data_IF_583130789216
#
_entry.id   IF_583130789216
#
_cell.length_a   1.000
_cell.length_b   1.000
_cell.length_c   1.000
_cell.angle_alpha   90.00
_cell.angle_beta   90.00
_cell.angle_gamma   90.00
#
_symmetry.space_group_name_H-M   'P 1'
#
loop_
_entity.id
_entity.type
_entity.pdbx_description
1 polymer ?
#
# COMPACT_ATOMS: atom_id res chain seq x y z
N UNK A 1 24.47 11.81 -46.93
CA UNK A 1 24.78 10.98 -45.67
C UNK A 1 25.30 11.95 -44.44
N UNK A 2 23.98 13.16 -44.00
CA UNK A 2 24.43 13.09 -42.60
C UNK A 2 22.65 13.10 -41.92
N UNK A 3 21.68 12.68 -42.35
CA UNK A 3 20.98 12.58 -41.71
C UNK A 3 20.65 10.82 -40.86
N UNK A 4 21.25 10.42 -40.83
CA UNK A 4 21.03 8.68 -40.41
C UNK A 4 21.93 8.69 -38.98
N UNK A 5 22.80 9.78 -38.93
CA UNK A 5 23.77 9.54 -37.62
C UNK A 5 22.87 10.41 -36.20
N UNK A 6 22.24 11.27 -36.77
CA UNK A 6 21.35 11.86 -35.72
C UNK A 6 20.43 11.14 -34.65
N UNK A 7 19.70 10.70 -35.42
CA UNK A 7 18.82 9.72 -34.75
C UNK A 7 18.97 8.20 -34.17
N UNK A 8 20.43 7.74 -34.48
CA UNK A 8 20.97 6.62 -33.84
C UNK A 8 21.22 7.57 -32.11
N UNK A 9 22.33 8.17 -32.43
CA UNK A 9 22.82 9.43 -30.82
C UNK A 9 21.62 9.45 -30.54
N UNK A 10 20.39 9.89 -30.65
CA UNK A 10 19.51 10.78 -29.70
C UNK A 10 18.68 9.13 -28.82
N UNK A 11 18.93 8.04 -29.99
CA UNK A 11 18.30 6.87 -29.43
C UNK A 11 19.31 6.21 -28.20
N UNK A 12 20.69 6.23 -28.23
CA UNK A 12 21.85 6.08 -27.51
C UNK A 12 21.42 6.97 -26.37
N UNK A 13 21.46 8.08 -26.08
CA UNK A 13 21.17 9.23 -25.24
C UNK A 13 19.98 9.19 -23.86
N UNK A 14 18.84 8.52 -25.26
CA UNK A 14 17.71 8.10 -24.66
C UNK A 14 17.94 6.79 -23.37
N UNK A 15 18.45 5.98 -24.03
CA UNK A 15 18.78 4.71 -23.36
C UNK A 15 19.29 5.04 -22.76
N UNK A 16 20.86 5.40 -22.57
CA UNK A 16 21.68 5.74 -21.51
C UNK A 16 20.90 6.79 -20.26
N UNK A 17 20.25 7.92 -20.47
CA UNK A 17 19.41 8.65 -20.06
C UNK A 17 18.09 7.67 -18.23
N UNK A 18 17.60 6.44 -19.45
CA UNK A 18 16.97 5.77 -19.07
C UNK A 18 17.59 4.65 -18.12
N UNK A 19 18.67 4.34 -18.63
CA UNK A 19 19.86 3.91 -17.86
C UNK A 19 20.54 4.13 -16.46
N UNK A 20 20.64 5.82 -16.35
CA UNK A 20 20.83 6.26 -15.38
C UNK A 20 20.03 7.24 -14.22
N UNK A 21 19.13 6.89 -14.96
CA UNK A 21 17.47 7.02 -14.04
C UNK A 21 17.09 6.21 -13.49
N UNK A 22 17.32 4.69 -13.87
CA UNK A 22 16.99 3.12 -13.47
C UNK A 22 18.26 2.94 -12.35
N UNK A 23 19.83 3.81 -12.21
CA UNK A 23 20.81 3.56 -10.88
C UNK A 23 20.21 4.32 -9.98
N UNK A 24 19.92 5.39 -10.27
CA UNK A 24 19.30 6.49 -9.03
C UNK A 24 18.16 6.26 -8.42
N UNK A 25 17.22 5.11 -8.48
CA UNK A 25 16.37 5.05 -7.29
C UNK A 25 15.75 3.79 -7.29
N UNK A 26 17.27 2.80 -7.12
CA UNK A 26 17.03 1.44 -6.45
C UNK A 26 17.25 0.80 -4.87
N UNK A 27 16.13 1.14 -4.67
CA UNK A 27 16.19 0.20 -3.08
C UNK A 27 15.86 -1.17 -3.09
N UNK A 28 17.06 -2.05 -2.51
CA UNK A 28 17.28 -3.09 -2.76
C UNK A 28 16.54 -3.77 -0.71
N UNK A 29 15.65 -4.20 -0.85
CA UNK A 29 15.14 -4.90 0.77
C UNK A 29 15.40 -6.29 0.57
N UNK A 30 16.10 -6.57 1.91
CA UNK A 30 15.97 -8.15 1.88
C UNK A 30 15.19 -8.62 2.88
N UNK A 31 13.75 -9.62 2.97
CA UNK A 31 13.31 -10.00 2.71
C UNK A 31 12.50 -11.60 2.89
N UNK A 32 12.96 -12.16 3.95
CA UNK A 32 13.09 -13.56 4.25
C UNK A 32 14.44 -14.53 3.35
N UNK A 33 15.42 -13.50 2.99
CA UNK A 33 17.08 -13.55 2.61
C UNK A 33 16.60 -13.49 0.98
N UNK A 34 15.37 -12.80 0.30
CA UNK A 34 14.99 -12.33 -1.11
C UNK A 34 15.69 -11.23 -1.21
N UNK A 35 16.21 -10.74 -2.30
CA UNK A 35 16.14 -8.88 -2.70
C UNK A 35 15.19 -8.82 -3.39
N UNK A 36 14.31 -7.57 -2.98
CA UNK A 36 12.88 -7.13 -4.04
C UNK A 36 13.39 -6.24 -4.81
N UNK A 37 12.83 -5.55 -5.80
CA UNK A 37 13.46 -4.49 -6.36
C UNK A 37 12.56 -3.39 -6.63
N UNK A 38 12.90 -2.76 -5.31
CA UNK A 38 11.83 -1.37 -4.88
C UNK A 38 12.30 -0.08 -5.83
N UNK A 39 11.36 -0.03 -6.72
CA UNK A 39 11.92 1.73 -7.14
C UNK A 39 10.85 2.87 -6.66
N UNK A 40 11.61 3.61 -6.50
CA UNK A 40 10.85 5.26 -5.36
C UNK A 40 10.45 6.01 -6.64
N UNK A 41 9.50 6.73 -7.37
CA UNK A 41 8.88 7.78 -7.75
C UNK A 41 8.21 9.02 -6.93
N UNK A 42 8.64 10.02 -7.23
CA UNK A 42 8.41 11.19 -6.76
C UNK A 42 6.98 11.56 -7.22
N UNK A 43 6.57 11.34 -8.42
CA UNK A 43 4.93 11.63 -9.30
C UNK A 43 5.06 10.76 -10.05
N UNK A 44 3.64 10.08 -9.67
CA UNK A 44 3.07 9.13 -10.73
C UNK A 44 1.80 9.69 -11.45
N UNK A 45 1.98 9.53 -13.20
CA UNK A 45 0.92 10.20 -13.22
C UNK A 45 -0.34 9.64 -13.97
N UNK A 46 0.07 8.59 -14.80
CA UNK A 46 -0.27 7.09 -15.05
C UNK A 46 -0.09 5.86 -14.23
N UNK A 47 -0.76 5.04 -13.47
CA UNK A 47 -0.41 3.89 -12.85
C UNK A 47 -0.65 3.01 -13.88
N UNK A 48 -1.11 2.73 -15.53
CA UNK A 48 -1.39 1.93 -16.08
C UNK A 48 0.28 2.04 -16.53
N UNK A 49 0.84 3.14 -16.70
CA UNK A 49 2.42 2.44 -17.48
C UNK A 49 3.63 1.81 -16.26
N UNK A 50 2.75 1.69 -15.30
CA UNK A 50 4.04 1.08 -13.85
C UNK A 50 3.18 -0.51 -13.94
N UNK A 51 2.38 -0.92 -14.64
CA UNK A 51 1.48 -2.20 -14.38
C UNK A 51 1.73 -2.75 -15.65
N UNK A 52 2.86 -3.09 -16.60
CA UNK A 52 2.86 -3.46 -17.79
C UNK A 52 3.55 -4.98 -17.81
N UNK A 53 3.73 -5.37 -17.13
CA UNK A 53 4.06 -7.51 -17.42
C UNK A 53 2.97 -7.76 -18.21
N UNK A 54 3.96 -9.23 -18.56
CA UNK A 54 3.40 -10.04 -19.46
C UNK A 54 2.16 -10.94 -18.71
N UNK A 55 0.93 -10.07 -19.52
CA UNK A 55 -0.36 -10.79 -19.23
C UNK A 55 -0.34 -12.55 -19.84
N UNK A 56 -0.16 -13.28 -18.79
CA UNK A 56 -0.53 -14.62 -18.88
C UNK A 56 -1.89 -14.95 -20.05
N UNK A 57 -2.03 -15.99 -20.85
CA UNK A 57 -2.82 -16.11 -21.74
C UNK A 57 -3.90 -16.84 -21.35
N UNK A 58 -4.29 -17.49 -19.92
CA UNK A 58 -5.05 -17.85 -19.24
C UNK A 58 -5.47 -17.15 -18.28
N UNK A 59 -5.15 -15.85 -18.25
CA UNK A 59 -5.42 -14.72 -17.51
C UNK A 59 -7.08 -14.35 -17.70
N UNK A 60 -7.79 -14.13 -16.28
CA UNK A 60 -9.42 -14.10 -16.98
C UNK A 60 -9.40 -12.56 -15.83
N UNK A 61 -10.30 -11.63 -16.29
CA UNK A 61 -10.04 -10.07 -16.04
C UNK A 61 -11.49 -10.36 -14.43
N UNK A 62 -11.33 -10.00 -14.00
CA UNK A 62 -12.00 -9.89 -11.80
C UNK A 62 -12.63 -8.38 -12.38
N UNK A 63 -13.56 -8.42 -12.75
CA UNK A 63 -14.43 -7.25 -11.89
C UNK A 63 -14.11 -6.46 -11.22
N UNK A 64 -13.42 -5.07 -11.06
CA UNK A 64 -13.25 -4.07 -10.35
C UNK A 64 -13.34 -2.73 -10.59
N UNK A 65 -13.31 -1.78 -9.38
CA UNK A 65 -13.67 -0.50 -9.81
C UNK A 65 -12.95 -0.04 -10.93
N UNK A 66 -13.46 0.67 -11.66
CA UNK A 66 -13.12 1.48 -12.83
C UNK A 66 -11.81 2.52 -12.63
N UNK A 67 -11.98 3.56 -11.19
CA UNK A 67 -11.15 4.71 -10.27
C UNK A 67 -10.86 4.00 -9.42
N UNK A 68 -9.50 4.94 -9.11
CA UNK A 68 -9.59 5.29 -7.39
C UNK A 68 -10.53 5.67 -6.63
N UNK A 69 -11.55 6.59 -7.17
CA UNK A 69 -12.62 7.61 -6.62
C UNK A 69 -13.70 6.21 -6.34
N UNK A 70 -14.25 5.33 -7.45
CA UNK A 70 -14.96 4.19 -7.37
C UNK A 70 -14.80 3.50 -6.24
N UNK A 71 -13.42 2.67 -6.43
CA UNK A 71 -12.72 1.84 -5.23
C UNK A 71 -13.03 2.31 -4.07
N UNK A 72 -12.77 4.21 -3.89
CA UNK A 72 -12.64 4.38 -2.77
C UNK A 72 -14.43 4.75 -1.77
N UNK A 73 -15.00 4.71 -2.75
CA UNK A 73 -16.43 4.78 -2.67
C UNK A 73 -16.83 3.34 -2.15
N UNK A 74 -16.43 2.24 -3.34
CA UNK A 74 -17.02 1.35 -2.57
C UNK A 74 -16.29 0.42 -1.14
N UNK A 75 -15.07 1.00 -1.28
CA UNK A 75 -14.48 1.00 0.47
C UNK A 75 -15.24 0.95 1.35
N UNK A 76 -15.46 2.68 1.36
CA UNK A 76 -15.98 3.39 2.36
C UNK A 76 -16.88 2.80 3.77
N UNK A 77 -17.54 1.91 3.35
CA UNK A 77 -18.04 0.89 4.43
C UNK A 77 -17.26 0.14 5.19
N UNK A 78 -16.24 -0.17 4.61
CA UNK A 78 -14.89 -0.94 5.73
C UNK A 78 -14.47 0.02 6.55
N UNK A 79 -13.99 1.35 5.79
CA UNK A 79 -13.35 2.57 6.50
C UNK A 79 -14.75 2.76 7.99
N UNK A 80 -15.65 3.01 7.96
CA UNK A 80 -16.68 3.16 9.02
C UNK A 80 -16.82 2.25 9.86
N UNK A 81 -16.30 0.66 9.62
CA UNK A 81 -16.35 -0.42 10.33
C UNK A 81 -15.65 0.07 11.60
N UNK A 82 -13.98 0.31 10.54
CA UNK A 82 -13.06 0.77 11.56
C UNK A 82 -13.08 1.61 11.95
N UNK A 83 -13.36 2.74 11.91
CA UNK A 83 -13.75 3.63 12.73
C UNK A 83 -14.24 3.05 13.81
N UNK A 84 -15.73 3.04 13.96
CA UNK A 84 -15.98 2.65 15.16
C UNK A 84 -15.82 1.51 15.78
N UNK A 85 -14.84 0.63 15.30
CA UNK A 85 -13.88 0.13 16.08
C UNK A 85 -13.03 0.98 16.99
N UNK A 86 -12.52 1.30 16.23
CA UNK A 86 -11.43 2.16 17.00
C UNK A 86 -11.94 3.34 17.88
N UNK A 87 -13.31 3.72 17.38
CA UNK A 87 -13.66 4.52 18.60
C UNK A 87 -14.53 3.69 20.04
N UNK A 88 -14.81 2.79 19.61
CA UNK A 88 -15.15 1.72 20.96
C UNK A 88 -13.90 1.50 21.39
N UNK A 89 -12.75 1.05 20.71
CA UNK A 89 -11.82 0.47 21.88
C UNK A 89 -11.20 2.17 22.89
N UNK A 90 -11.34 3.33 22.32
CA UNK A 90 -11.09 4.10 22.61
C UNK A 90 -12.19 4.92 24.31
N UNK A 91 -13.46 4.40 23.67
CA UNK A 91 -14.75 4.21 24.84
C UNK A 91 -14.30 3.20 26.13
N UNK A 92 -14.04 2.18 25.63
CA UNK A 92 -13.67 0.73 26.20
C UNK A 92 -12.42 1.32 27.98
N UNK A 93 -11.67 1.75 26.91
CA UNK A 93 -10.47 2.39 27.86
C UNK A 93 -10.58 3.61 29.16
N UNK A 94 -11.76 4.14 28.33
CA UNK A 94 -12.12 5.58 29.14
C UNK A 94 -12.95 5.13 30.05
N UNK A 95 -13.79 4.58 29.54
CA UNK A 95 -14.78 3.62 30.82
C UNK A 95 -13.93 3.05 31.93
N UNK A 96 -13.34 2.24 31.37
CA UNK A 96 -12.91 0.99 32.47
C UNK A 96 -11.91 1.60 33.53
N UNK A 97 -11.66 3.16 33.41
CA UNK A 97 -10.04 3.74 33.98
C UNK A 97 -11.10 4.73 34.81
N UNK A 98 -12.13 4.90 34.49
CA UNK A 98 -13.11 6.18 34.95
C UNK A 98 -12.28 7.63 34.70
N UNK A 99 -11.73 7.88 33.56
CA UNK A 99 -11.05 9.46 33.84
C UNK A 99 -10.52 9.31 31.82
N UNK A 100 -9.88 10.29 31.43
CA UNK A 100 -9.46 10.99 30.29
C UNK A 100 -8.45 10.29 30.37
N UNK A 101 -8.67 9.17 28.98
CA UNK A 101 -7.20 8.45 28.89
C UNK A 101 -6.00 8.97 27.65
N UNK A 102 -6.59 9.92 27.21
CA UNK A 102 -5.81 10.60 25.78
C UNK A 102 -5.39 12.06 25.88
N UNK A 103 -4.37 12.62 25.82
CA UNK A 103 -3.91 14.21 25.48
C UNK A 103 -4.25 14.19 23.77
N UNK A 104 -5.35 15.01 23.44
CA UNK A 104 -5.96 15.64 22.43
C UNK A 104 -4.48 16.35 21.24
N UNK A 105 -3.73 17.31 21.92
CA UNK A 105 -2.45 17.37 21.36
C UNK A 105 -1.72 15.73 20.67
N UNK A 106 -1.46 15.08 21.54
CA UNK A 106 -0.83 13.62 21.15
C UNK A 106 -1.57 12.97 20.52
N UNK A 107 -3.26 13.18 20.06
CA UNK A 107 -3.85 12.63 18.82
C UNK A 107 -3.23 12.93 17.86
N UNK A 108 -3.26 14.23 17.35
CA UNK A 108 -2.90 15.10 16.62
C UNK A 108 -1.45 14.54 15.60
N UNK A 109 -0.44 14.68 16.70
CA UNK A 109 0.80 14.86 16.61
C UNK A 109 0.84 12.99 15.71
N UNK A 110 0.36 11.70 16.63
CA UNK A 110 -0.08 10.35 16.35
C UNK A 110 -0.76 10.11 14.83
N UNK A 111 -1.74 11.21 14.62
CA UNK A 111 -2.20 11.27 12.96
C UNK A 111 -1.11 11.77 12.07
N UNK A 112 -0.36 12.71 12.31
CA UNK A 112 0.50 12.70 11.84
C UNK A 112 1.67 11.87 11.62
N UNK A 113 2.22 11.39 12.37
CA UNK A 113 3.10 10.35 12.30
C UNK A 113 2.43 9.25 11.78
N UNK A 114 1.60 8.93 12.17
CA UNK A 114 0.54 7.82 11.30
C UNK A 114 0.33 8.21 9.88
N UNK A 115 0.02 9.26 9.32
CA UNK A 115 0.18 10.00 7.65
C UNK A 115 1.81 9.56 7.16
N UNK A 116 2.44 10.11 7.73
CA UNK A 116 4.59 10.00 7.48
C UNK A 116 4.60 8.13 7.30
N UNK A 117 3.73 7.28 8.11
CA UNK A 117 3.91 5.84 7.92
C UNK A 117 2.74 5.15 6.91
N UNK A 118 2.34 6.20 6.21
CA UNK A 118 1.66 5.82 4.71
C UNK A 118 2.44 5.22 3.82
N UNK A 119 4.33 5.57 3.67
CA UNK A 119 4.59 5.01 3.00
C UNK A 119 5.51 4.13 3.38
N UNK A 120 5.38 3.91 4.41
CA UNK A 120 5.93 2.52 4.74
C UNK A 120 4.69 1.64 4.69
N UNK A 121 3.60 1.76 4.39
CA UNK A 121 2.73 1.09 4.32
C UNK A 121 2.75 0.49 2.76
N UNK A 122 3.25 1.30 1.84
CA UNK A 122 3.61 1.09 0.69
C UNK A 122 4.90 0.16 0.46
N UNK A 123 5.61 0.65 1.24
CA UNK A 123 6.88 -0.20 1.03
C UNK A 123 6.91 -2.02 1.75
N UNK A 124 5.24 -2.11 2.41
CA UNK A 124 5.14 -3.06 2.90
C UNK A 124 4.41 -4.44 1.84
N UNK A 125 3.91 -3.72 1.12
CA UNK A 125 3.26 -3.99 -0.08
C UNK A 125 3.80 -4.75 -0.72
N UNK A 126 4.99 -3.63 -1.10
CA UNK A 126 6.25 -3.89 -1.88
C UNK A 126 7.48 -5.47 -1.22
N UNK A 127 7.16 -5.41 -0.35
CA UNK A 127 8.79 -6.69 0.00
C UNK A 127 7.79 -7.87 0.10
N UNK A 128 6.51 -7.87 -0.17
CA UNK A 128 5.61 -8.79 -0.31
C UNK A 128 6.12 -9.84 -1.53
N UNK A 129 6.44 -9.01 -2.94
CA UNK A 129 6.49 -9.69 -4.04
C UNK A 129 7.80 -10.39 -4.04
N UNK A 130 8.58 -10.89 -5.16
CA UNK A 130 9.37 -12.10 -5.48
C UNK A 130 10.60 -11.40 -6.21
N UNK A 131 11.58 -11.67 -6.30
CA UNK A 131 13.05 -11.15 -6.91
C UNK A 131 12.93 -11.07 -8.22
N UNK A 132 12.01 -10.87 -8.55
CA UNK A 132 11.63 -11.36 -10.56
C UNK A 132 10.65 -10.05 -10.37
N UNK A 133 10.08 -9.53 -9.67
CA UNK A 133 8.59 -8.75 -9.26
C UNK A 133 9.50 -7.10 -9.41
N UNK A 134 9.45 -6.44 -10.32
CA UNK A 134 9.65 -4.89 -10.04
C UNK A 134 8.67 -4.33 -9.65
N UNK A 135 8.76 -3.42 -8.29
CA UNK A 135 7.67 -2.65 -7.61
C UNK A 135 8.19 -1.35 -7.81
N UNK A 136 7.11 -0.47 -8.35
CA UNK A 136 7.23 1.14 -8.53
C UNK A 136 6.49 1.67 -6.88
N UNK A 137 6.96 2.04 -6.21
CA UNK A 137 6.14 2.67 -4.83
C UNK A 137 6.33 4.58 -5.71
N UNK A 138 5.14 5.16 -4.99
CA UNK A 138 4.91 6.51 -5.68
C UNK A 138 3.78 7.10 -4.69
N UNK A 139 3.82 8.96 -5.18
CA UNK A 139 2.91 9.40 -5.05
C UNK A 139 2.29 9.93 -6.41
N UNK A 140 0.64 9.60 -6.63
CA UNK A 140 -0.19 10.10 -7.36
C UNK A 140 0.53 11.35 -7.52
N UNK A 141 0.19 12.24 -8.50
CA UNK A 141 0.37 13.60 -9.21
C UNK A 141 -1.09 14.01 -8.62
N UNK A 142 -1.03 15.42 -7.73
CA UNK A 142 -2.09 15.84 -7.42
C UNK A 142 -2.81 15.28 -6.53
N UNK A 143 -2.81 13.89 -5.46
CA UNK A 143 -3.30 13.49 -4.92
C UNK A 143 -2.48 13.42 -3.68
N UNK A 144 -3.18 12.79 -2.39
CA UNK A 144 -2.06 12.69 -1.00
C UNK A 144 -1.86 11.48 -1.00
N UNK A 145 -2.20 10.46 -2.42
CA UNK A 145 -2.00 9.11 -1.80
C UNK A 145 -0.94 8.40 -2.44
N UNK A 146 0.08 7.89 -1.86
CA UNK A 146 0.81 6.51 -1.95
C UNK A 146 0.08 5.79 -2.68
N UNK A 147 1.02 5.05 -3.71
CA UNK A 147 0.83 3.64 -4.21
C UNK A 147 1.96 2.35 -3.86
N UNK A 148 1.65 1.41 -4.33
CA UNK A 148 2.88 0.59 -4.93
C UNK A 148 2.77 -0.49 -5.91
N UNK A 149 2.82 -0.12 -6.77
CA UNK A 149 2.94 -0.75 -8.21
C UNK A 149 3.48 -1.71 -8.82
N UNK A 150 3.25 -2.99 -8.81
CA UNK A 150 3.96 -4.00 -9.75
C UNK A 150 2.72 -4.92 -10.63
N UNK A 151 3.16 -5.26 -11.77
CA UNK A 151 2.86 -6.46 -12.44
C UNK A 151 3.01 -7.79 -12.85
N UNK A 152 2.88 -8.54 -11.73
CA UNK A 152 3.52 -10.10 -11.25
C UNK A 152 2.48 -10.78 -10.76
N UNK A 153 2.10 -11.86 -11.41
CA UNK A 153 1.37 -12.84 -10.70
C UNK A 153 1.64 -13.60 -9.06
N UNK A 154 0.65 -12.86 -8.40
CA UNK A 154 1.18 -13.38 -6.75
C UNK A 154 -0.02 -14.58 -6.27
N UNK A 155 0.72 -15.71 -6.16
CA UNK A 155 -0.37 -16.50 -5.60
C UNK A 155 -1.62 -15.89 -4.22
N UNK A 156 -2.71 -16.75 -4.07
CA UNK A 156 -3.70 -15.71 -4.01
C UNK A 156 -3.52 -15.71 -2.46
N UNK A 157 -3.47 -16.74 -1.38
CA UNK A 157 -2.58 -16.60 -0.44
C UNK A 157 -1.73 -15.20 0.07
N UNK A 158 -0.41 -15.21 -0.96
CA UNK A 158 0.35 -14.43 -0.99
C UNK A 158 -0.11 -12.92 -1.19
N UNK A 159 -1.13 -12.75 -2.36
CA UNK A 159 -1.68 -11.61 -2.42
C UNK A 159 -2.58 -10.95 -1.41
N UNK A 160 -3.05 -11.90 -0.19
CA UNK A 160 -4.23 -11.39 1.02
C UNK A 160 -3.11 -11.06 1.49
N UNK A 161 -1.87 -11.79 1.99
CA UNK A 161 -0.96 -11.04 2.70
C UNK A 161 -0.37 -10.14 2.63
N UNK A 162 0.06 -9.94 1.17
CA UNK A 162 0.19 -8.44 0.79
C UNK A 162 -0.67 -6.94 1.19
N UNK A 163 -1.92 -7.63 0.94
CA UNK A 163 -2.80 -6.25 1.53
C UNK A 163 -3.15 -6.17 2.54
N UNK A 164 -2.59 -7.37 3.65
CA UNK A 164 -3.36 -7.04 5.28
C UNK A 164 -1.89 -6.98 6.26
N UNK A 165 -0.74 -7.17 5.16
CA UNK A 165 0.67 -6.76 5.79
C UNK A 165 0.92 -5.38 6.74
N UNK A 166 0.15 -3.93 5.98
CA UNK A 166 0.22 -2.76 6.48
C UNK A 166 -0.53 -2.53 7.83
N UNK A 167 -1.73 -3.58 7.90
CA UNK A 167 -2.00 -3.19 9.01
C UNK A 167 -0.95 -3.37 10.86
N UNK A 168 -0.33 -4.10 10.80
CA UNK A 168 0.98 -4.09 11.02
C UNK A 168 1.06 -2.64 12.19
N UNK A 169 1.16 -1.71 10.87
CA UNK A 169 1.12 -0.33 11.37
C UNK A 169 -0.08 -0.34 12.47
N UNK A 170 -0.59 -0.29 12.52
CA UNK A 170 -1.87 -0.10 13.01
C UNK A 170 -1.97 -0.73 14.59
N UNK A 171 -1.93 -1.73 14.55
CA UNK A 171 -1.76 -3.17 15.54
C UNK A 171 -0.84 -2.86 16.00
N UNK A 172 0.26 -2.81 16.29
CA UNK A 172 1.24 -2.21 17.26
C UNK A 172 1.27 -0.93 17.86
N UNK A 173 0.72 -0.07 17.47
CA UNK A 173 0.64 1.33 18.33
C UNK A 173 -0.92 1.03 19.13
N UNK A 174 -2.06 0.25 18.68
CA UNK A 174 -3.02 -0.07 18.90
C UNK A 174 -2.75 -1.07 20.45
N UNK A 175 -2.22 -2.01 20.44
CA UNK A 175 -1.74 -2.76 21.52
C UNK A 175 -0.84 -2.34 22.70
N UNK A 176 0.01 -1.15 21.98
CA UNK A 176 0.41 -0.30 23.06
C UNK A 176 -0.50 0.78 24.02
N UNK A 177 -1.50 0.83 22.88
CA UNK A 177 -2.25 1.74 23.41
C UNK A 177 -3.43 1.03 24.18
N UNK A 178 -3.83 -0.39 24.41
CA UNK A 178 -4.12 -0.82 25.16
C UNK A 178 -3.25 -0.99 26.24
N UNK A 179 -2.63 -1.51 26.21
CA UNK A 179 -1.82 -2.11 27.17
C UNK A 179 -1.22 -0.98 28.19
N UNK A 180 -0.56 0.29 27.64
CA UNK A 180 -0.12 1.58 28.75
C UNK A 180 -1.45 1.38 29.80
N UNK A 181 -0.86 2.58 30.96
CA UNK A 181 -1.34 2.90 31.94
C UNK A 181 -2.44 4.65 31.56
N UNK A 182 -3.72 4.39 31.95
CA UNK A 182 -4.18 5.47 31.85
C UNK A 182 -3.83 6.83 31.99
N UNK A 183 -2.68 6.88 33.32
CA UNK A 183 -2.09 8.19 33.73
C UNK A 183 -1.35 8.83 32.37
N UNK A 184 -0.64 7.89 31.14
CA UNK A 184 0.39 8.05 30.55
C UNK A 184 -0.86 8.69 29.13
N UNK A 185 -1.21 9.92 29.48
CA UNK A 185 -2.07 10.36 28.35
C UNK A 185 -1.72 10.50 27.21
N UNK A 186 -0.62 11.05 27.17
CA UNK A 186 0.52 11.52 26.28
C UNK A 186 0.96 10.32 24.90
N UNK A 187 1.63 9.47 25.82
CA UNK A 187 1.70 8.12 24.79
C UNK A 187 0.53 7.33 24.22
N UNK A 188 -0.83 7.60 25.37
CA UNK A 188 -2.20 6.80 25.04
C UNK A 188 -2.40 7.42 23.30
N UNK A 189 -2.57 9.08 23.75
CA UNK A 189 -2.88 9.99 22.41
C UNK A 189 -1.94 9.46 20.99
N UNK A 190 -0.78 9.84 21.31
CA UNK A 190 0.35 9.45 20.41
C UNK A 190 0.23 7.94 19.49
N UNK A 191 -0.19 6.93 20.45
CA UNK A 191 -0.43 5.83 19.92
C UNK A 191 -1.39 5.56 19.17
N UNK A 192 -2.94 6.19 20.23
CA UNK A 192 -4.25 6.21 19.52
C UNK A 192 -4.23 6.59 18.19
N UNK A 193 -3.20 7.97 18.24
CA UNK A 193 -3.74 8.69 16.49
C UNK A 193 -3.23 7.53 15.37
N UNK A 194 -1.61 7.03 16.13
CA UNK A 194 -1.02 6.54 14.95
C UNK A 194 -1.57 5.18 14.77
N UNK A 195 -2.60 4.39 15.69
CA UNK A 195 -3.31 3.67 15.02
C UNK A 195 -4.68 3.51 14.44
N UNK A 196 -5.39 4.80 14.55
CA UNK A 196 -6.06 4.74 13.71
C UNK A 196 -5.93 5.29 12.29
N UNK A 197 -4.42 5.44 11.96
CA UNK A 197 -4.03 5.69 10.58
C UNK A 197 -3.98 4.75 9.77
N UNK A 198 -3.33 3.48 10.64
CA UNK A 198 -2.85 2.54 10.58
C UNK A 198 -3.59 1.43 10.60
N UNK A 199 -4.50 1.26 11.23
CA UNK A 199 -5.97 0.69 10.92
C UNK A 199 -6.90 0.80 10.09
N UNK A 200 -6.72 2.28 9.75
CA UNK A 200 -7.88 2.74 8.80
C UNK A 200 -7.87 2.56 7.40
N UNK A 201 -6.24 3.57 7.27
CA UNK A 201 -5.93 3.40 5.81
C UNK A 201 -5.93 1.95 4.79
N UNK A 202 -5.56 1.03 5.26
CA UNK A 202 -5.81 -0.19 4.75
C UNK A 202 -7.25 -0.82 4.16
N UNK A 203 -8.14 0.28 4.50
CA UNK A 203 -9.55 -0.78 3.94
C UNK A 203 -9.58 -0.44 2.37
N UNK A 204 -8.85 0.03 0.94
CA UNK A 204 -9.19 -0.43 -0.11
C UNK A 204 -8.31 -1.75 -0.23
N UNK A 205 -7.62 -1.93 0.56
CA UNK A 205 -6.84 -3.53 0.82
C UNK A 205 -7.91 -4.36 1.18
N UNK A 206 -8.45 -4.08 1.96
CA UNK A 206 -9.48 -5.25 2.54
C UNK A 206 -10.63 -5.94 1.41
N UNK A 207 -10.96 -4.45 1.16
CA UNK A 207 -11.76 -4.40 -0.26
C UNK A 207 -11.19 -5.40 -1.62
N UNK A 208 -10.19 -5.08 -1.60
CA UNK A 208 -9.50 -5.69 -2.81
C UNK A 208 -9.32 -7.42 -2.52
N UNK A 209 -8.78 -7.59 -0.90
CA UNK A 209 -9.27 -8.83 -0.34
C UNK A 209 -10.39 -9.95 -0.47
N UNK A 210 -11.31 -9.16 -0.40
CA UNK A 210 -12.88 -9.30 -0.51
C UNK A 210 -13.25 -9.74 -2.11
N UNK A 211 -12.92 -8.77 -2.91
CA UNK A 211 -12.98 -9.03 -4.59
C UNK A 211 -12.40 -10.54 -4.66
N UNK A 212 -10.95 -10.55 -4.38
CA UNK A 212 -10.10 -11.80 -4.80
C UNK A 212 -10.81 -12.76 -4.25
N UNK A 213 -11.01 -13.20 -2.71
CA UNK A 213 -12.34 -14.03 -2.02
C UNK A 213 -13.34 -14.24 -2.46
N UNK A 214 -14.06 -13.82 -3.44
CA UNK A 214 -14.92 -13.90 -4.21
C UNK A 214 -14.86 -14.37 -5.70
N UNK A 215 -13.71 -14.03 -6.52
CA UNK A 215 -13.50 -14.32 -7.67
C UNK A 215 -12.40 -14.99 -7.98
N UNK A 216 -11.59 -15.68 -7.39
CA UNK A 216 -10.35 -16.29 -7.38
C UNK A 216 -10.75 -17.88 -6.32
N UNK A 217 -10.23 -18.95 -6.97
CA UNK A 217 -9.94 -20.23 -6.37
C UNK A 217 -8.53 -20.14 -5.57
N UNK A 218 -8.42 -21.25 -4.62
CA UNK A 218 -7.26 -21.25 -3.41
C UNK A 218 -5.65 -21.85 -4.28
N UNK A 219 -6.11 -21.79 -5.35
CA UNK A 219 -5.11 -22.02 -6.90
C UNK A 219 -4.38 -20.93 -7.87
N UNK A 220 -5.06 -20.41 -7.40
CA UNK A 220 -5.02 -18.96 -8.61
C UNK A 220 -4.06 -18.10 -8.27
N UNK A 221 -3.29 -17.37 -8.78
CA UNK A 221 -2.76 -15.99 -8.79
C UNK A 221 -3.27 -15.28 -8.95
N UNK A 222 -3.51 -13.87 -8.61
CA UNK A 222 -3.53 -12.52 -8.82
C UNK A 222 -2.34 -11.73 -9.21
N UNK A 223 -2.93 -11.07 -10.43
CA UNK A 223 -2.22 -10.02 -11.01
C UNK A 223 -3.00 -8.41 -11.21
N UNK A 224 -2.30 -7.24 -11.21
CA UNK A 224 -2.67 -6.01 -11.93
C UNK A 224 -1.92 -6.06 -13.24
N UNK A 225 -2.67 -5.72 -13.96
CA UNK A 225 -1.96 -5.24 -15.15
C UNK A 225 -2.59 -4.06 -15.72
N UNK A 226 -2.12 -2.84 -16.13
CA UNK A 226 -2.47 -1.81 -16.32
C UNK A 226 -3.65 -1.47 -15.20
N UNK A 227 -4.77 -0.89 -15.09
CA UNK A 227 -5.77 -0.64 -13.98
C UNK A 227 -6.80 -1.37 -14.05
N UNK A 228 -6.49 -3.04 -14.53
CA UNK A 228 -7.24 -3.84 -14.33
C UNK A 228 -6.72 -4.99 -13.50
N UNK A 229 -7.24 -5.83 -12.45
CA UNK A 229 -7.12 -6.86 -11.76
C UNK A 229 -7.77 -8.51 -12.28
N UNK A 230 -6.42 -9.48 -12.61
CA UNK A 230 -6.73 -10.42 -13.25
C UNK A 230 -6.65 -11.83 -12.29
N UNK A 231 -7.45 -13.02 -12.60
CA UNK A 231 -6.74 -13.87 -12.07
C UNK A 231 -6.32 -15.11 -12.91
N UNK A 232 -5.20 -15.66 -12.84
CA UNK A 232 -4.21 -16.89 -13.48
C UNK A 232 -4.08 -18.08 -13.05
N UNK A 233 -5.02 -18.68 -13.74
CA UNK A 233 -5.66 -20.16 -12.90
C UNK A 233 -4.21 -21.56 -13.87
#
# INVERSE_FOLDING_TARGET
MTEMGAGYASCQKGKKMEQREFNKSKFVTLFGGELVMIKLKMSIEDISEYQTGILPKNAVKIETPQSIEEMMKKAAPIAAVLCVLMFVTMLCKTVMNKTVVISHVFILIGFCLGYICLVIHEWLHGIVYPREALVTIGKIKGKITFVALASYPLKRSRFIVMCLLPFVLGIIPLLIFIVSPAECRELNGLMFGMSCMGMVSPFPDVYNVIIVLRNANKKDAIMFYKNDMYKVS
#
